data_IF_323108587113
#
_entry.id   IF_323108587113
#
_cell.length_a   1.000
_cell.length_b   1.000
_cell.length_c   1.000
_cell.angle_alpha   90.00
_cell.angle_beta   90.00
_cell.angle_gamma   90.00
#
_symmetry.space_group_name_H-M   'P 1'
#
loop_
_entity.id
_entity.type
_entity.pdbx_description
1 polymer ?
#
# COMPACT_ATOMS: atom_id res chain seq x y z
N UNK A 1 -23.66 -4.04 -14.81
CA UNK A 1 -24.14 -2.89 -14.04
C UNK A 1 -23.16 -2.75 -12.86
N UNK A 2 -21.97 -1.61 -13.13
CA UNK A 2 -21.57 -0.85 -11.96
C UNK A 2 -22.88 0.11 -11.62
N UNK A 3 -22.96 0.73 -10.29
CA UNK A 3 -23.83 1.77 -10.19
C UNK A 3 -22.91 2.99 -9.94
N UNK A 4 -23.42 3.65 -11.00
CA UNK A 4 -23.26 4.88 -11.18
C UNK A 4 -22.81 5.96 -10.82
N UNK A 5 -23.56 6.03 -9.28
CA UNK A 5 -23.83 7.52 -8.46
C UNK A 5 -22.71 7.24 -7.17
N UNK A 6 -22.10 6.91 -6.72
CA UNK A 6 -20.99 6.55 -5.99
C UNK A 6 -19.75 8.08 -6.14
N UNK A 7 -19.13 8.05 -7.24
CA UNK A 7 -18.18 9.13 -7.73
C UNK A 7 -18.26 10.81 -7.50
N UNK A 8 -19.27 11.60 -7.55
CA UNK A 8 -19.82 12.47 -7.30
C UNK A 8 -19.57 13.38 -5.83
N UNK A 9 -19.85 11.95 -4.83
CA UNK A 9 -19.90 11.96 -3.44
C UNK A 9 -18.42 12.23 -2.63
N UNK A 10 -17.44 11.20 -3.32
CA UNK A 10 -16.16 11.14 -3.01
C UNK A 10 -14.94 12.15 -3.63
N UNK A 11 -14.57 12.67 -2.78
CA UNK A 11 -13.21 13.28 -2.90
C UNK A 11 -11.72 12.83 -3.46
N UNK A 12 -11.70 12.87 -5.03
CA UNK A 12 -10.97 12.44 -5.56
C UNK A 12 -9.07 12.52 -4.91
N UNK A 13 -8.95 14.02 -4.93
CA UNK A 13 -7.83 14.17 -4.61
C UNK A 13 -7.56 14.00 -2.59
N UNK A 14 -8.42 14.43 -2.17
CA UNK A 14 -8.26 13.81 -0.68
C UNK A 14 -7.98 12.24 -0.27
N UNK A 15 -8.93 11.50 -1.55
CA UNK A 15 -8.75 10.23 -1.26
C UNK A 15 -7.25 9.36 -1.81
N UNK A 16 -6.82 10.08 -3.07
CA UNK A 16 -5.06 10.00 -3.30
C UNK A 16 -4.74 10.34 -2.03
N UNK A 17 -4.45 11.49 -1.53
CA UNK A 17 -3.54 11.93 -0.32
C UNK A 17 -3.57 10.93 0.71
N UNK A 18 -4.77 10.33 1.38
CA UNK A 18 -4.98 9.73 2.44
C UNK A 18 -4.45 8.04 2.23
N UNK A 19 -4.83 7.88 0.82
CA UNK A 19 -4.35 6.62 0.42
C UNK A 19 -2.75 6.35 0.38
N UNK A 20 -1.97 7.75 -0.50
CA UNK A 20 -0.56 7.22 -0.61
C UNK A 20 -0.35 7.83 1.70
N UNK A 21 -0.39 8.73 1.58
CA UNK A 21 -0.16 8.46 3.28
C UNK A 21 -0.05 7.64 3.83
N UNK A 22 -1.09 6.63 4.00
CA UNK A 22 -1.34 5.50 4.53
C UNK A 22 -0.09 4.19 4.12
N UNK A 23 -0.50 4.45 2.89
CA UNK A 23 0.62 3.34 1.98
C UNK A 23 2.00 4.03 2.32
N UNK A 24 2.56 5.05 2.28
CA UNK A 24 4.39 5.21 2.98
C UNK A 24 4.28 4.83 4.53
N UNK A 25 3.28 5.14 5.45
CA UNK A 25 3.52 5.51 6.68
C UNK A 25 3.86 3.76 6.87
N UNK A 26 4.15 2.56 5.97
CA UNK A 26 4.58 1.56 5.95
C UNK A 26 5.95 1.39 6.16
N UNK A 27 6.62 2.36 6.00
CA UNK A 27 7.91 2.09 6.44
C UNK A 27 8.41 2.13 7.99
N UNK A 28 7.30 2.82 8.48
CA UNK A 28 7.72 2.99 10.05
C UNK A 28 7.11 1.84 11.13
N UNK A 29 5.98 1.00 10.44
CA UNK A 29 5.46 -0.10 10.63
C UNK A 29 6.58 -1.36 10.66
N UNK A 30 7.18 -1.16 9.74
CA UNK A 30 8.01 -2.48 9.38
C UNK A 30 9.03 -1.92 10.09
N UNK A 31 9.68 -0.83 10.65
CA UNK A 31 10.83 -0.30 11.45
C UNK A 31 10.60 -0.87 12.46
N UNK A 32 9.10 -0.18 13.31
CA UNK A 32 9.21 -0.76 14.90
C UNK A 32 8.73 -2.45 15.24
N UNK A 33 8.24 -3.12 13.67
CA UNK A 33 8.49 -4.24 13.60
C UNK A 33 9.65 -5.40 13.94
N UNK A 34 10.70 -4.98 13.28
CA UNK A 34 11.58 -5.41 13.28
C UNK A 34 12.53 -5.21 14.76
N UNK A 35 12.33 -3.95 15.51
CA UNK A 35 12.99 -3.40 16.25
C UNK A 35 12.43 -4.41 17.33
N UNK A 36 11.26 -4.59 17.24
CA UNK A 36 10.66 -5.37 18.57
C UNK A 36 10.72 -6.44 18.28
N UNK A 37 10.92 -7.39 17.03
CA UNK A 37 11.58 -8.41 16.92
C UNK A 37 12.88 -8.67 17.16
N UNK A 38 14.02 -8.03 17.18
CA UNK A 38 15.52 -7.83 17.82
C UNK A 38 15.24 -7.85 19.09
N UNK A 39 14.59 -6.92 19.86
CA UNK A 39 14.20 -6.98 21.30
C UNK A 39 13.60 -8.14 21.41
N UNK A 40 13.01 -8.44 21.04
CA UNK A 40 11.99 -9.81 21.94
C UNK A 40 13.05 -11.41 21.87
N UNK A 41 14.26 -11.06 20.88
CA UNK A 41 15.14 -12.02 20.56
C UNK A 41 16.13 -12.46 21.68
N UNK A 42 16.44 -11.02 22.40
CA UNK A 42 17.10 -10.78 23.60
C UNK A 42 16.41 -11.61 25.11
N UNK A 43 17.41 -12.45 25.85
CA UNK A 43 17.37 -13.35 26.76
C UNK A 43 16.54 -12.59 27.92
N UNK A 44 17.84 -11.68 28.48
CA UNK A 44 16.63 -10.84 29.37
C UNK A 44 16.11 -9.59 29.41
N UNK A 45 15.32 -9.43 28.32
CA UNK A 45 14.63 -8.30 28.24
C UNK A 45 13.42 -7.97 29.07
N UNK A 46 13.78 -6.59 29.74
CA UNK A 46 13.07 -6.43 30.54
C UNK A 46 11.46 -5.88 29.78
N UNK A 47 10.72 -5.82 30.59
CA UNK A 47 9.13 -4.91 30.01
C UNK A 47 8.82 -5.94 28.79
N UNK A 48 9.09 -7.50 28.30
CA UNK A 48 8.74 -8.02 28.05
C UNK A 48 7.09 -7.72 27.27
N UNK A 49 6.46 -8.04 27.64
CA UNK A 49 4.93 -7.70 27.68
C UNK A 49 4.87 -6.45 26.82
N UNK A 50 5.55 -5.44 26.98
CA UNK A 50 5.35 -4.21 26.49
C UNK A 50 5.66 -4.25 25.25
N UNK A 51 7.18 -5.04 25.14
CA UNK A 51 7.39 -4.99 23.67
C UNK A 51 6.75 -5.95 22.44
N UNK A 52 5.87 -7.06 23.32
CA UNK A 52 5.37 -7.87 22.47
C UNK A 52 3.89 -7.39 22.39
N UNK A 53 3.82 -6.23 22.53
CA UNK A 53 2.25 -5.01 22.39
C UNK A 53 2.67 -4.87 21.34
N UNK A 54 3.73 -4.04 20.88
CA UNK A 54 4.34 -2.76 19.92
C UNK A 54 4.57 -3.75 19.06
N UNK A 55 5.11 -5.29 18.96
CA UNK A 55 5.28 -6.18 18.24
C UNK A 55 3.58 -6.65 17.40
N UNK A 56 2.64 -6.96 18.05
CA UNK A 56 1.77 -7.19 17.88
C UNK A 56 0.94 -6.17 16.85
N UNK A 57 0.68 -5.16 17.60
CA UNK A 57 0.51 -3.47 17.00
C UNK A 57 1.19 -3.23 15.62
N UNK A 58 2.74 -3.18 15.50
CA UNK A 58 3.44 -2.87 14.39
C UNK A 58 3.08 -3.99 13.20
N UNK A 59 3.18 -5.33 13.46
CA UNK A 59 2.83 -6.69 12.76
C UNK A 59 1.13 -6.32 12.29
N UNK A 60 -0.18 -5.72 12.66
CA UNK A 60 -0.87 -5.46 12.18
C UNK A 60 -0.96 -4.58 11.76
N UNK A 61 -0.47 -3.42 11.55
CA UNK A 61 -0.03 -2.17 10.61
C UNK A 61 0.76 -2.65 9.40
N UNK A 62 1.73 -3.41 9.61
CA UNK A 62 1.93 -4.00 8.42
C UNK A 62 1.16 -4.50 7.71
N UNK A 63 0.02 -5.59 8.02
CA UNK A 63 -1.30 -6.17 7.39
C UNK A 63 -1.93 -5.51 7.01
N UNK A 64 -2.14 -4.89 7.58
CA UNK A 64 -3.40 -3.62 7.05
C UNK A 64 -2.99 -3.15 5.62
N UNK A 65 -2.00 -2.93 5.18
CA UNK A 65 -0.98 -2.28 4.03
C UNK A 65 -0.76 -3.93 3.16
N UNK A 66 -0.34 -4.63 2.88
CA UNK A 66 -0.15 -5.40 2.67
C UNK A 66 -1.31 -6.64 2.09
N UNK A 67 -2.24 -6.83 3.12
CA UNK A 67 -3.34 -7.86 2.69
C UNK A 67 -4.15 -7.44 2.01
N UNK A 68 -4.29 -6.48 1.55
CA UNK A 68 -5.05 -5.52 0.56
C UNK A 68 -4.63 -5.18 -0.92
N UNK A 69 -3.30 -5.29 -0.92
CA UNK A 69 -2.38 -5.13 -1.93
C UNK A 69 -2.11 -6.68 -2.72
N UNK A 70 -2.51 -7.83 -1.59
CA UNK A 70 -2.40 -9.38 -2.26
C UNK A 70 -3.83 -9.51 -2.53
N UNK A 71 -4.78 -8.74 -2.08
CA UNK A 71 -6.21 -9.27 -2.31
C UNK A 71 -6.84 -8.47 -3.68
N UNK A 72 -6.16 -6.96 -3.72
CA UNK A 72 -5.85 -6.71 -4.95
C UNK A 72 -5.27 -7.45 -6.28
N UNK A 73 -4.48 -8.02 -5.97
CA UNK A 73 -3.10 -8.38 -7.30
C UNK A 73 -4.26 -9.73 -7.91
N UNK A 74 -5.20 -10.16 -6.70
CA UNK A 74 -5.98 -11.42 -7.53
C UNK A 74 -7.33 -11.31 -8.06
N UNK A 75 -7.49 -9.95 -8.42
CA UNK A 75 -8.49 -9.90 -9.08
C UNK A 75 -8.83 -9.39 -10.46
N UNK A 76 -7.48 -9.36 -10.88
CA UNK A 76 -7.29 -9.64 -12.51
C UNK A 76 -6.27 -9.33 -12.97
N UNK A 77 -5.45 -9.14 -14.30
CA UNK A 77 -4.67 -8.68 -14.42
C UNK A 77 -4.12 -7.21 -14.24
N UNK A 78 -5.24 -6.32 -14.33
CA UNK A 78 -5.23 -5.21 -14.43
C UNK A 78 -4.87 -4.89 -12.88
N UNK A 79 -5.92 -5.17 -12.28
CA UNK A 79 -5.60 -5.35 -10.09
C UNK A 79 -4.39 -6.16 -10.15
N UNK A 80 -3.66 -6.56 -10.24
CA UNK A 80 -1.84 -7.39 -10.31
C UNK A 80 -0.91 -6.44 -10.74
N UNK A 81 -1.29 -5.70 -11.39
CA UNK A 81 -0.22 -4.79 -12.25
C UNK A 81 -0.25 -3.31 -11.28
N UNK A 82 -1.46 -2.89 -10.63
CA UNK A 82 -2.09 -1.96 -9.98
C UNK A 82 -1.34 -2.23 -8.15
N UNK A 83 -1.39 -3.30 -8.01
CA UNK A 83 -0.77 -3.66 -7.09
C UNK A 83 0.41 -3.82 -6.78
N UNK A 84 1.21 -4.67 -7.85
CA UNK A 84 2.80 -4.61 -7.48
C UNK A 84 3.34 -3.18 -7.58
N UNK A 85 2.50 -2.34 -8.88
CA UNK A 85 3.38 -0.72 -8.69
C UNK A 85 2.92 0.10 -7.27
N UNK A 86 1.48 -0.46 -6.71
CA UNK A 86 1.79 0.26 -5.27
C UNK A 86 2.70 -0.30 -4.64
N UNK A 87 2.94 -1.48 -4.38
CA UNK A 87 3.63 -2.30 -3.79
C UNK A 87 5.24 -1.97 -3.92
N UNK A 88 5.74 -2.13 -5.48
CA UNK A 88 6.89 -1.22 -5.53
C UNK A 88 7.26 -0.07 -4.85
N UNK A 89 6.17 0.85 -5.20
CA UNK A 89 6.43 2.62 -5.04
C UNK A 89 6.88 2.65 -3.47
N UNK A 90 5.36 2.58 -2.81
CA UNK A 90 5.34 2.56 -1.25
C UNK A 90 5.85 1.34 -0.60
N UNK A 91 5.65 0.62 -0.60
CA UNK A 91 6.11 -0.71 0.61
C UNK A 91 7.96 -0.78 0.17
N UNK A 92 8.08 -0.92 -0.91
CA UNK A 92 9.58 -0.98 -1.57
C UNK A 92 10.32 0.05 -1.36
N UNK A 93 9.67 1.31 -1.33
CA UNK A 93 10.51 2.81 -1.68
C UNK A 93 11.52 3.11 -2.91
N UNK A 94 11.00 2.10 -3.93
CA UNK A 94 11.66 2.34 -5.45
C UNK A 94 11.57 3.80 -6.07
N UNK A 95 12.36 3.86 -6.64
CA UNK A 95 12.02 5.17 -7.73
C UNK A 95 10.94 4.77 -8.55
N UNK A 96 10.63 5.98 -9.39
CA UNK A 96 9.51 6.02 -10.60
C UNK A 96 10.53 4.66 -11.63
N UNK A 97 11.47 5.73 -11.49
CA UNK A 97 12.62 4.64 -13.00
C UNK A 97 12.79 2.81 -12.69
N UNK A 98 13.32 2.63 -11.23
CA UNK A 98 13.42 1.58 -10.98
C UNK A 98 11.80 0.75 -10.88
N UNK A 99 10.72 1.63 -11.08
CA UNK A 99 9.16 0.77 -10.86
C UNK A 99 8.87 0.50 -12.15
N UNK A 100 9.01 1.43 -12.74
CA UNK A 100 8.75 1.14 -14.00
C UNK A 100 9.49 0.47 -15.14
N UNK A 101 10.46 -0.20 -14.57
CA UNK A 101 11.62 -0.99 -15.34
C UNK A 101 10.84 -2.43 -14.90
N UNK A 102 10.84 -2.55 -13.59
CA UNK A 102 10.44 -3.79 -12.71
C UNK A 102 8.98 -4.05 -13.86
N UNK A 103 7.97 -3.20 -13.67
CA UNK A 103 6.56 -3.85 -14.45
C UNK A 103 7.01 -3.62 -15.76
N UNK A 104 7.96 -3.16 -16.65
CA UNK A 104 7.84 -3.50 -17.96
C UNK A 104 8.08 -4.81 -18.11
N UNK A 105 9.21 -5.35 -17.21
CA UNK A 105 9.59 -6.67 -17.73
C UNK A 105 8.80 -7.63 -17.12
N UNK A 106 8.10 -7.46 -16.29
CA UNK A 106 6.98 -8.30 -15.44
C UNK A 106 6.02 -8.38 -16.75
N UNK A 107 5.30 -7.43 -16.91
CA UNK A 107 4.19 -7.27 -17.49
C UNK A 107 4.55 -7.41 -19.06
N UNK A 108 5.71 -7.59 -20.01
CA UNK A 108 6.14 -7.54 -20.82
C UNK A 108 5.48 -6.28 -21.37
N UNK A 109 6.11 -4.84 -21.06
CA UNK A 109 5.75 -3.64 -21.82
C UNK A 109 7.17 -3.06 -22.52
N UNK A 110 7.33 -2.97 -23.77
CA UNK A 110 8.39 -2.08 -24.04
C UNK A 110 9.01 -1.34 -23.29
N UNK A 111 8.12 -0.43 -22.93
CA UNK A 111 8.37 1.13 -21.97
C UNK A 111 7.37 1.52 -21.09
N UNK A 112 7.23 2.09 -20.32
CA UNK A 112 6.73 2.54 -19.47
C UNK A 112 6.48 3.83 -19.18
N UNK A 113 6.05 4.86 -20.07
CA UNK A 113 6.47 6.66 -19.59
C UNK A 113 5.76 6.78 -18.85
N UNK A 114 6.36 8.03 -18.03
CA UNK A 114 6.09 9.01 -16.91
C UNK A 114 4.70 9.02 -16.67
N UNK A 115 4.12 9.85 -17.57
CA UNK A 115 2.99 10.01 -17.62
C UNK A 115 1.75 8.99 -17.71
N UNK A 116 2.20 7.61 -18.23
CA UNK A 116 1.66 6.44 -18.16
C UNK A 116 1.01 6.45 -16.44
N UNK A 117 2.87 6.03 -15.84
CA UNK A 117 3.11 5.54 -14.73
C UNK A 117 2.42 6.63 -13.73
N UNK A 118 2.56 8.09 -13.69
CA UNK A 118 1.31 8.78 -13.11
C UNK A 118 -0.13 8.53 -13.28
N UNK A 119 -0.78 8.34 -14.10
CA UNK A 119 -2.21 8.46 -14.28
C UNK A 119 -1.85 6.52 -13.49
N UNK A 120 -1.69 5.96 -14.26
CA UNK A 120 -1.53 4.13 -13.59
C UNK A 120 -1.54 4.53 -12.31
N UNK A 121 -0.78 4.89 -11.57
CA UNK A 121 -0.22 5.34 -10.24
C UNK A 121 -1.67 5.85 -9.54
N UNK A 122 -2.09 6.71 -10.14
CA UNK A 122 -3.51 7.41 -9.74
C UNK A 122 -5.02 6.33 -9.36
N UNK A 123 -4.59 6.00 -10.85
CA UNK A 123 -6.25 5.11 -10.64
C UNK A 123 -5.58 3.56 -9.57
N UNK A 124 -4.44 2.92 -9.71
CA UNK A 124 -3.81 1.86 -8.36
C UNK A 124 -4.48 2.55 -6.89
N UNK A 125 -4.18 3.80 -6.25
CA UNK A 125 -4.61 4.17 -5.32
C UNK A 125 -5.92 4.23 -5.21
N UNK A 126 -6.68 4.63 -5.79
CA UNK A 126 -8.03 4.23 -6.03
C UNK A 126 -8.52 2.97 -5.89
N UNK A 127 -8.17 2.35 -6.66
CA UNK A 127 -8.46 0.46 -6.93
C UNK A 127 -8.41 0.09 -4.95
N UNK A 128 -7.01 0.28 -4.52
CA UNK A 128 -6.62 0.07 -3.16
C UNK A 128 -7.71 0.88 -2.02
N UNK A 129 -7.94 2.13 -2.54
CA UNK A 129 -8.91 2.84 -1.26
C UNK A 129 -9.88 2.06 -0.91
N UNK A 130 -10.82 1.24 -2.50
CA UNK A 130 -12.22 0.92 -2.46
C UNK A 130 -11.85 -0.63 -2.07
N UNK A 131 -10.90 -1.48 -1.86
CA UNK A 131 -10.44 -3.14 -1.31
C UNK A 131 -10.11 -2.98 0.36
N UNK A 132 -9.31 -1.74 0.54
CA UNK A 132 -8.85 -1.27 1.64
C UNK A 132 -10.01 -1.30 3.11
N UNK A 133 -9.63 -2.16 4.37
CA UNK A 133 -10.44 -2.39 5.39
C UNK A 133 -10.15 -0.87 5.63
N UNK A 134 -9.74 -0.19 5.52
CA UNK A 134 -9.78 0.80 6.93
C UNK A 134 -10.17 2.25 6.07
N UNK A 135 -11.25 2.26 5.21
CA UNK A 135 -12.22 3.11 4.69
C UNK A 135 -11.91 4.69 4.12
N UNK A 136 -10.47 4.12 3.47
CA UNK A 136 -9.71 5.57 2.92
C UNK A 136 -10.15 6.44 1.89
N UNK A 137 -11.73 5.89 1.54
CA UNK A 137 -12.60 6.99 0.74
C UNK A 137 -13.14 8.00 1.38
N UNK A 138 -12.79 9.29 1.29
CA UNK A 138 -13.14 10.62 1.56
C UNK A 138 -14.53 11.10 1.00
N UNK A 139 -14.87 11.57 1.66
CA UNK A 139 -16.69 12.33 1.59
C UNK A 139 -16.19 13.60 0.90
N UNK A 140 -16.59 13.86 -0.08
CA UNK A 140 -16.93 15.83 -0.17
C UNK A 140 -18.19 16.17 0.74
N UNK A 141 -17.40 17.32 1.21
CA UNK A 141 -18.22 18.16 2.43
C UNK A 141 -19.54 18.91 1.83
#
# INVERSE_FOLDING_TARGET
MFPTNQSTLIDDRATERATKDFLMSYQRWQFQLNKAILLLQQPQLDNRQLVQRRYQKALKECHLREQPLQVLGKLGPHEAFAADLLRARFLKRWSTSKTSQFLAQKYDLDYLADRTFFRDQKQALWKFAGVCPQNLLVKKL
#
